data_IF_080798098087
#
_entry.id   IF_080798098087
#
_cell.length_a   1.000
_cell.length_b   1.000
_cell.length_c   1.000
_cell.angle_alpha   90.00
_cell.angle_beta   90.00
_cell.angle_gamma   90.00
#
_symmetry.space_group_name_H-M   'P 1'
#
loop_
_entity.id
_entity.type
_entity.pdbx_description
1 polymer ?
#
# COMPACT_ATOMS: atom_id res chain seq x y z
N UNK A 1 -18.58 -15.19 9.96
CA UNK A 1 -16.80 -15.67 9.63
C UNK A 1 -16.37 -14.57 10.71
N UNK A 2 -15.70 -14.98 12.07
CA UNK A 2 -14.73 -13.74 12.70
C UNK A 2 -13.63 -13.05 11.42
N UNK A 3 -13.75 -12.31 11.21
CA UNK A 3 -12.49 -11.47 10.86
C UNK A 3 -11.26 -11.15 11.48
N UNK A 4 -10.21 -11.52 10.91
CA UNK A 4 -9.19 -11.12 11.78
C UNK A 4 -8.69 -9.83 11.64
N UNK A 5 -8.30 -9.48 13.19
CA UNK A 5 -8.22 -8.39 12.93
C UNK A 5 -6.94 -7.42 12.20
N UNK A 6 -6.42 -7.77 11.78
CA UNK A 6 -5.18 -7.85 10.89
C UNK A 6 -5.47 -9.21 9.84
N UNK A 7 -6.32 -8.69 8.53
CA UNK A 7 -6.49 -9.73 7.84
C UNK A 7 -5.90 -9.85 6.44
N UNK A 8 -5.76 -11.04 5.85
CA UNK A 8 -4.57 -11.33 5.14
C UNK A 8 -4.94 -10.21 3.51
N UNK A 9 -4.13 -10.33 3.02
CA UNK A 9 -4.64 -9.67 1.62
C UNK A 9 -5.41 -10.82 0.52
N UNK A 10 -5.58 -11.85 0.82
CA UNK A 10 -6.67 -12.95 0.22
C UNK A 10 -7.78 -12.97 1.09
N UNK A 11 -7.68 -12.28 2.32
CA UNK A 11 -9.21 -12.29 2.84
C UNK A 11 -9.95 -10.93 2.38
N UNK A 12 -8.79 -10.04 2.42
CA UNK A 12 -9.11 -8.72 1.94
C UNK A 12 -10.10 -8.78 0.41
N UNK A 13 -9.13 -9.91 -0.30
CA UNK A 13 -9.87 -9.60 -1.80
C UNK A 13 -11.39 -10.43 -1.98
N UNK A 14 -11.24 -11.58 -1.38
CA UNK A 14 -13.15 -12.08 -0.97
C UNK A 14 -13.50 -10.84 -0.48
N UNK A 15 -13.16 -10.19 0.56
CA UNK A 15 -14.63 -9.07 1.37
C UNK A 15 -14.91 -8.22 -0.22
N UNK A 16 -13.74 -7.69 -0.71
CA UNK A 16 -13.82 -6.83 -1.95
C UNK A 16 -14.63 -7.80 -3.37
N UNK A 17 -14.36 -8.90 -3.41
CA UNK A 17 -15.37 -9.26 -4.47
C UNK A 17 -16.77 -9.73 -3.68
N UNK A 18 -17.06 -10.09 -2.65
CA UNK A 18 -18.11 -10.14 -1.94
C UNK A 18 -18.71 -8.60 -1.94
N UNK A 19 -18.09 -7.98 -1.41
CA UNK A 19 -19.01 -6.54 -1.36
C UNK A 19 -19.19 -5.90 -3.11
N UNK A 20 -18.73 -6.16 -3.67
CA UNK A 20 -19.29 -6.01 -4.95
C UNK A 20 -20.40 -6.32 -5.86
N UNK A 21 -20.30 -7.90 -5.15
CA UNK A 21 -21.85 -9.20 -5.90
C UNK A 21 -22.80 -8.47 -4.72
N UNK A 22 -22.71 -8.27 -3.75
CA UNK A 22 -23.21 -7.85 -2.85
C UNK A 22 -24.50 -6.92 -3.18
N UNK A 23 -23.62 -5.30 -3.51
CA UNK A 23 -24.37 -4.18 -3.92
C UNK A 23 -24.94 -4.42 -5.50
N UNK A 24 -24.33 -5.02 -6.20
CA UNK A 24 -24.30 -5.21 -7.64
C UNK A 24 -23.65 -4.30 -8.61
N UNK A 25 -22.08 -4.01 -7.62
CA UNK A 25 -21.16 -2.82 -8.43
C UNK A 25 -20.45 -3.67 -10.08
N UNK A 26 -20.32 -5.07 -10.16
CA UNK A 26 -19.48 -5.62 -11.02
C UNK A 26 -20.24 -4.68 -12.47
N UNK A 27 -20.87 -4.77 -12.69
CA UNK A 27 -21.82 -4.38 -13.85
C UNK A 27 -21.09 -2.82 -13.98
N UNK A 28 -21.10 -2.05 -13.13
CA UNK A 28 -20.25 -0.72 -13.36
C UNK A 28 -18.83 -0.36 -13.51
N UNK A 29 -18.09 -1.43 -13.47
CA UNK A 29 -16.94 -1.64 -13.50
C UNK A 29 -16.02 -1.61 -15.22
N UNK A 30 -15.65 -1.04 -15.43
CA UNK A 30 -15.02 -0.92 -16.83
C UNK A 30 -13.53 -1.59 -16.55
N UNK A 31 -13.23 -2.47 -16.53
CA UNK A 31 -11.90 -3.10 -16.57
C UNK A 31 -11.24 -2.55 -17.79
N UNK A 32 -9.78 -2.68 -17.88
CA UNK A 32 -9.12 -2.27 -18.56
C UNK A 32 -8.78 -1.52 -19.05
N UNK A 33 -9.71 -0.54 -18.60
CA UNK A 33 -9.37 0.80 -18.72
C UNK A 33 -8.65 1.71 -18.15
N UNK A 34 -8.14 2.63 -18.42
CA UNK A 34 -7.15 3.73 -18.57
C UNK A 34 -7.26 4.94 -18.84
N UNK A 35 -7.95 5.84 -17.84
CA UNK A 35 -7.82 7.40 -17.65
C UNK A 35 -6.99 8.28 -18.22
N UNK A 36 -6.83 8.78 -19.14
CA UNK A 36 -5.75 9.61 -20.12
C UNK A 36 -6.20 11.16 -19.25
N UNK A 37 -7.31 11.80 -18.99
CA UNK A 37 -7.54 12.97 -18.84
C UNK A 37 -8.49 13.03 -18.21
N UNK A 38 -9.16 13.73 -17.12
CA UNK A 38 -9.83 14.64 -16.94
C UNK A 38 -9.91 16.34 -16.44
N UNK A 39 -10.86 16.83 -17.12
CA UNK A 39 -10.86 18.54 -16.94
C UNK A 39 -12.44 18.74 -17.09
N UNK A 40 -12.62 20.20 -16.44
CA UNK A 40 -13.85 20.72 -16.40
C UNK A 40 -14.31 21.51 -17.86
N UNK A 41 -15.41 21.47 -17.87
CA UNK A 41 -16.15 22.03 -19.24
C UNK A 41 -17.31 22.69 -19.04
N UNK A 42 -17.26 23.56 -19.56
CA UNK A 42 -18.15 25.03 -19.31
C UNK A 42 -17.73 25.74 -17.79
N UNK A 43 -18.53 27.01 -18.35
CA UNK A 43 -18.04 27.68 -17.06
C UNK A 43 -19.82 27.81 -16.09
N UNK A 44 -19.56 28.20 -14.82
CA UNK A 44 -20.32 28.65 -13.53
C UNK A 44 -20.37 27.42 -12.56
N UNK A 45 -21.60 27.54 -11.68
CA UNK A 45 -21.19 26.75 -10.37
C UNK A 45 -21.38 25.58 -10.35
N UNK A 46 -21.75 25.00 -11.92
CA UNK A 46 -21.76 23.16 -12.09
C UNK A 46 -21.06 23.10 -13.17
N UNK A 47 -20.26 22.98 -13.33
CA UNK A 47 -19.32 22.65 -14.55
C UNK A 47 -19.75 20.81 -14.80
N UNK A 48 -19.50 20.84 -15.93
CA UNK A 48 -19.49 19.03 -16.65
C UNK A 48 -18.34 18.75 -16.44
N UNK A 49 -17.60 17.63 -16.88
CA UNK A 49 -16.24 16.79 -16.11
C UNK A 49 -16.30 15.88 -17.69
N UNK A 50 -15.14 16.56 -18.70
CA UNK A 50 -14.86 15.50 -19.72
C UNK A 50 -13.68 14.66 -19.16
N UNK A 51 -14.37 13.57 -19.39
CA UNK A 51 -13.23 12.04 -18.78
C UNK A 51 -12.68 11.50 -20.63
N UNK A 52 -11.45 11.62 -20.39
CA UNK A 52 -11.34 10.54 -22.00
C UNK A 52 -10.31 10.04 -21.41
N UNK A 53 -10.39 8.09 -22.30
CA UNK A 53 -10.25 7.13 -21.80
C UNK A 53 -9.53 6.01 -22.81
N UNK A 54 -9.00 5.10 -22.58
CA UNK A 54 -9.02 3.92 -23.84
C UNK A 54 -9.30 2.89 -22.49
N UNK A 55 -9.50 1.62 -23.78
CA UNK A 55 -10.26 0.46 -22.78
C UNK A 55 -9.64 -0.75 -23.88
N UNK A 56 -9.04 -1.44 -23.16
CA UNK A 56 -7.79 -2.69 -23.75
C UNK A 56 -6.97 -2.02 -25.03
N UNK A 57 -6.04 -0.88 -24.49
CA UNK A 57 -5.52 -0.40 -25.45
C UNK A 57 -6.07 0.01 -26.86
N UNK A 58 -7.19 0.38 -26.87
CA UNK A 58 -8.00 0.41 -27.97
C UNK A 58 -8.00 2.34 -28.12
N UNK A 59 -9.13 3.21 -29.32
CA UNK A 59 -8.97 4.25 -29.34
C UNK A 59 -8.95 5.01 -28.09
N UNK A 60 -8.80 6.18 -28.22
CA UNK A 60 -9.49 7.00 -26.90
C UNK A 60 -10.93 7.36 -27.51
N UNK A 61 -11.59 7.41 -25.76
CA UNK A 61 -13.01 7.55 -26.18
C UNK A 61 -12.87 8.99 -24.96
N UNK A 62 -14.09 9.76 -24.95
CA UNK A 62 -15.01 10.70 -24.50
C UNK A 62 -16.09 10.91 -24.00
N UNK A 63 -16.51 11.40 -22.71
CA UNK A 63 -17.56 11.68 -22.15
C UNK A 63 -17.70 12.49 -21.56
N UNK A 64 -18.89 13.32 -21.03
CA UNK A 64 -18.90 13.77 -19.57
C UNK A 64 -19.90 13.75 -18.89
N UNK A 65 -19.45 13.93 -17.84
CA UNK A 65 -19.71 13.81 -16.23
C UNK A 65 -20.20 15.02 -15.46
N UNK A 66 -21.03 14.45 -14.62
CA UNK A 66 -21.47 15.78 -13.43
C UNK A 66 -20.88 15.69 -12.36
N UNK A 67 -19.77 14.94 -12.50
CA UNK A 67 -19.16 14.67 -10.95
C UNK A 67 -17.97 13.47 -11.06
N UNK A 68 -17.00 13.58 -10.83
CA UNK A 68 -15.96 12.85 -10.62
C UNK A 68 -15.13 12.20 -9.28
N UNK A 69 -15.49 11.42 -9.01
CA UNK A 69 -14.71 11.01 -7.95
C UNK A 69 -12.61 10.26 -8.01
N UNK A 70 -11.87 10.67 -7.72
CA UNK A 70 -10.91 10.50 -7.94
C UNK A 70 -9.99 9.59 -6.98
N UNK A 71 -10.01 7.84 -7.26
CA UNK A 71 -9.78 7.73 -6.11
C UNK A 71 -9.04 6.34 -6.19
N UNK A 72 -7.69 6.91 -7.23
CA UNK A 72 -6.95 6.32 -7.91
C UNK A 72 -5.84 5.33 -6.81
N UNK A 73 -5.84 5.99 -5.50
CA UNK A 73 -4.86 5.27 -4.50
C UNK A 73 -3.41 6.47 -4.23
N UNK A 74 -2.90 6.14 -3.08
CA UNK A 74 -1.79 6.67 -3.29
C UNK A 74 -0.15 6.22 -3.42
N UNK A 75 0.08 4.92 -3.42
CA UNK A 75 1.35 3.96 -3.41
C UNK A 75 1.42 3.62 -4.95
N UNK A 76 0.64 3.91 -6.26
CA UNK A 76 1.00 3.42 -7.54
C UNK A 76 2.34 3.59 -7.94
N UNK A 77 2.97 5.09 -7.78
CA UNK A 77 4.19 5.03 -8.18
C UNK A 77 5.72 5.29 -7.09
N UNK A 78 6.62 4.12 -7.37
CA UNK A 78 7.35 4.02 -6.16
C UNK A 78 8.54 5.08 -6.03
N UNK A 79 9.00 6.25 -5.08
CA UNK A 79 9.44 6.76 -5.07
C UNK A 79 11.09 6.47 -4.31
N UNK A 80 11.60 5.98 -5.50
CA UNK A 80 13.23 5.56 -5.28
C UNK A 80 14.32 6.47 -4.92
N UNK A 81 14.89 6.06 -4.04
CA UNK A 81 16.43 7.00 -3.47
C UNK A 81 17.27 6.94 -4.04
N UNK A 82 17.84 8.24 -4.54
CA UNK A 82 18.97 7.77 -5.22
C UNK A 82 20.65 7.76 -3.82
N UNK A 83 20.88 6.75 -4.17
CA UNK A 83 21.86 6.65 -3.42
C UNK A 83 23.57 7.31 -4.13
N UNK A 84 24.81 7.41 -3.61
CA UNK A 84 25.77 8.27 -3.83
C UNK A 84 26.33 6.47 -3.78
N UNK A 85 27.70 6.81 -4.82
CA UNK A 85 28.57 5.84 -5.02
C UNK A 85 27.88 4.48 -5.46
N UNK A 86 28.50 3.32 -5.75
CA UNK A 86 28.34 2.41 -6.31
C UNK A 86 27.90 1.13 -5.47
N UNK A 87 26.95 0.33 -6.43
CA UNK A 87 26.51 -0.64 -5.69
C UNK A 87 26.54 -1.72 -6.87
N UNK A 88 27.02 -3.21 -6.80
CA UNK A 88 27.30 -4.27 -8.02
C UNK A 88 26.06 -5.14 -7.47
N UNK A 89 25.03 -4.89 -6.18
CA UNK A 89 24.26 -5.48 -5.91
C UNK A 89 22.36 -5.38 -6.35
N UNK A 90 21.53 -6.00 -6.57
CA UNK A 90 20.26 -5.89 -6.74
C UNK A 90 19.47 -5.20 -5.99
N UNK A 91 19.12 -3.95 -6.43
CA UNK A 91 17.94 -2.36 -5.90
C UNK A 91 17.10 -3.05 -6.10
N UNK A 92 16.05 -2.88 -5.04
CA UNK A 92 15.06 -3.27 -5.53
C UNK A 92 14.11 -2.67 -4.58
N UNK A 93 13.02 -2.07 -5.00
CA UNK A 93 11.64 -1.20 -4.66
C UNK A 93 10.55 -1.93 -4.17
N UNK A 94 10.18 -1.73 -2.88
CA UNK A 94 9.23 -2.37 -2.04
C UNK A 94 7.74 -2.98 -3.25
N UNK A 95 7.58 -2.19 -4.34
CA UNK A 95 6.26 -2.29 -4.83
C UNK A 95 6.94 -3.64 -5.78
N UNK A 96 7.95 -3.74 -6.07
CA UNK A 96 7.95 -5.13 -6.76
C UNK A 96 8.28 -6.47 -5.69
N UNK A 97 8.60 -6.39 -4.65
CA UNK A 97 8.33 -7.30 -3.74
C UNK A 97 7.26 -8.17 -3.77
N UNK A 98 7.49 -9.45 -4.23
CA UNK A 98 6.28 -10.37 -4.56
C UNK A 98 6.49 -11.88 -3.36
N UNK A 99 7.62 -12.25 -3.11
CA UNK A 99 7.86 -13.39 -2.03
C UNK A 99 9.33 -12.97 -1.50
N UNK A 100 9.38 -13.34 -0.35
CA UNK A 100 10.24 -13.38 -0.19
C UNK A 100 11.74 -14.86 -0.25
N UNK A 101 11.61 -15.57 -1.23
CA UNK A 101 12.07 -16.42 -1.83
C UNK A 101 13.01 -15.80 -2.64
N UNK A 102 13.36 -14.47 -3.44
CA UNK A 102 13.94 -13.80 -4.31
C UNK A 102 15.20 -13.82 -3.25
N UNK A 103 15.49 -13.46 -1.86
CA UNK A 103 16.28 -13.21 -1.09
C UNK A 103 17.13 -14.56 -1.07
N UNK A 104 16.58 -15.67 -0.94
CA UNK A 104 17.31 -17.21 -0.31
C UNK A 104 19.09 -16.89 -0.73
N UNK A 105 19.90 -17.20 0.57
CA UNK A 105 21.05 -16.77 0.80
C UNK A 105 21.94 -15.49 0.61
N UNK A 106 20.65 -14.92 -0.15
CA UNK A 106 20.76 -13.33 0.26
C UNK A 106 21.72 -12.61 1.49
N UNK A 107 22.51 -11.63 1.61
CA UNK A 107 22.82 -10.63 2.28
C UNK A 107 22.05 -9.46 2.14
N UNK A 108 20.60 -9.23 3.15
CA UNK A 108 19.40 -8.32 2.35
C UNK A 108 19.89 -6.77 3.27
N UNK A 109 19.78 -5.72 2.66
CA UNK A 109 19.73 -4.56 3.33
C UNK A 109 18.12 -3.94 3.13
N UNK A 110 17.19 -3.59 4.21
CA UNK A 110 16.19 -2.57 3.71
C UNK A 110 16.30 -1.47 4.37
N UNK A 111 16.07 -0.48 3.33
CA UNK A 111 16.10 0.93 3.58
C UNK A 111 15.06 1.68 4.07
N UNK A 112 14.87 1.85 5.27
CA UNK A 112 13.73 2.46 5.85
C UNK A 112 12.57 1.38 6.67
N UNK A 113 12.12 1.94 7.83
CA UNK A 113 11.34 1.03 8.77
C UNK A 113 10.14 1.19 8.97
N UNK A 114 9.33 2.02 8.16
CA UNK A 114 7.90 1.80 7.36
C UNK A 114 7.55 0.41 7.75
N UNK A 115 5.79 0.54 7.39
CA UNK A 115 5.15 -0.95 7.69
C UNK A 115 6.24 -1.86 6.53
N UNK A 116 5.36 -1.52 5.68
CA UNK A 116 5.95 -2.53 3.98
C UNK A 116 7.99 -2.62 4.52
N UNK A 117 8.60 -1.85 5.01
CA UNK A 117 9.47 -2.34 5.47
C UNK A 117 10.19 -3.22 6.36
N UNK A 118 9.04 -2.90 7.03
CA UNK A 118 9.18 -4.04 8.49
C UNK A 118 9.01 -5.35 8.13
N UNK A 119 7.96 -5.45 7.44
CA UNK A 119 6.86 -6.80 7.58
C UNK A 119 7.78 -7.50 6.20
N UNK A 120 8.59 -6.43 5.06
CA UNK A 120 9.71 -7.34 4.46
C UNK A 120 11.08 -8.16 4.90
N UNK A 121 11.43 -7.27 5.66
CA UNK A 121 12.83 -7.74 6.62
C UNK A 121 12.12 -8.91 7.32
N UNK A 122 10.95 -8.47 8.04
CA UNK A 122 10.74 -10.51 9.02
C UNK A 122 10.41 -11.14 8.03
N UNK A 123 10.18 -11.27 6.87
CA UNK A 123 9.64 -12.14 5.92
C UNK A 123 10.95 -13.32 5.36
N UNK A 124 11.83 -12.04 5.22
CA UNK A 124 13.38 -11.93 4.56
C UNK A 124 14.27 -12.89 5.52
N UNK A 125 13.82 -12.79 6.74
CA UNK A 125 14.97 -13.69 7.97
C UNK A 125 14.73 -14.87 8.10
N UNK A 126 13.64 -15.35 7.09
CA UNK A 126 13.15 -16.92 7.35
C UNK A 126 13.92 -17.46 5.65
N UNK A 127 14.84 -16.66 4.37
CA UNK A 127 15.21 -17.09 3.28
C UNK A 127 16.47 -16.33 3.16
N UNK A 128 16.91 -15.24 3.75
CA UNK A 128 18.19 -14.53 3.27
C UNK A 128 19.38 -15.54 4.59
N UNK A 129 20.48 -14.89 4.21
CA UNK A 129 21.67 -15.12 4.67
C UNK A 129 21.73 -14.46 6.25
N UNK A 130 21.07 -12.72 5.82
CA UNK A 130 21.54 -11.98 6.60
C UNK A 130 20.10 -10.89 6.30
N UNK A 131 19.72 -9.83 7.62
CA UNK A 131 18.85 -9.46 7.23
C UNK A 131 19.45 -7.98 8.15
N UNK A 132 19.20 -6.65 7.58
CA UNK A 132 19.73 -5.66 8.49
C UNK A 132 18.92 -4.68 7.86
N UNK A 133 18.06 -3.44 8.81
CA UNK A 133 17.21 -2.62 8.52
C UNK A 133 18.16 -1.16 8.66
N UNK A 134 18.05 -0.18 7.35
CA UNK A 134 18.84 0.85 7.64
C UNK A 134 17.54 1.75 8.21
N UNK A 135 17.83 2.85 9.11
CA UNK A 135 16.96 3.62 10.09
C UNK A 135 17.69 4.93 9.95
N UNK A 136 16.83 6.32 9.27
CA UNK A 136 17.34 7.46 9.29
C UNK A 136 17.50 7.85 10.98
N UNK A 137 16.66 7.78 11.64
CA UNK A 137 16.04 7.76 13.06
C UNK A 137 15.98 6.82 13.66
N UNK A 138 16.00 6.62 15.19
CA UNK A 138 15.59 5.72 16.25
C UNK A 138 14.29 5.32 15.90
N UNK A 139 13.50 4.05 15.97
CA UNK A 139 12.22 4.14 16.22
C UNK A 139 11.43 2.96 17.44
N UNK A 140 10.73 2.93 18.10
CA UNK A 140 9.91 2.10 18.68
C UNK A 140 9.27 1.25 18.08
N UNK A 141 10.07 -0.25 17.93
CA UNK A 141 9.25 -1.37 17.50
C UNK A 141 8.45 -2.38 18.59
N UNK A 142 7.10 -1.81 18.49
CA UNK A 142 6.42 -2.32 19.16
C UNK A 142 5.39 -3.53 18.91
N UNK A 143 5.11 -5.02 19.59
CA UNK A 143 4.52 -5.69 19.07
C UNK A 143 3.27 -5.76 18.42
N UNK A 144 2.73 -6.75 17.36
CA UNK A 144 1.76 -6.31 16.25
C UNK A 144 0.59 -6.40 17.23
N UNK A 145 0.61 -7.25 18.19
CA UNK A 145 -0.57 -8.04 19.35
C UNK A 145 0.10 -7.76 20.78
N UNK A 146 -0.75 -6.98 21.83
CA UNK A 146 -0.34 -7.36 23.20
C UNK A 146 -1.41 -7.39 23.75
N UNK A 147 -1.12 -8.45 24.68
CA UNK A 147 -2.22 -9.38 25.73
C UNK A 147 -3.94 -9.60 24.81
N UNK A 148 -3.42 -10.24 23.16
CA UNK A 148 -4.10 -10.14 22.49
C UNK A 148 -4.96 -9.36 21.44
N UNK A 149 -4.82 -8.59 21.97
CA UNK A 149 -5.14 -7.22 21.17
C UNK A 149 -4.82 -6.74 20.26
N UNK A 150 -4.87 -6.33 19.33
CA UNK A 150 -3.97 -4.59 18.01
C UNK A 150 -3.69 -4.03 19.04
N UNK A 151 -2.14 -3.56 18.72
CA UNK A 151 -1.56 -2.81 19.57
C UNK A 151 -1.90 -1.31 19.17
N UNK A 152 -2.25 -0.89 17.97
CA UNK A 152 -2.84 -0.24 18.06
C UNK A 152 -4.60 0.87 18.83
N UNK A 153 -4.80 -0.58 18.71
CA UNK A 153 -6.30 -0.05 19.60
C UNK A 153 -5.78 0.16 21.07
N UNK A 154 -4.96 -0.56 21.65
CA UNK A 154 -4.44 -0.22 22.98
C UNK A 154 -4.48 1.43 23.36
N UNK A 155 -3.57 2.51 22.71
CA UNK A 155 -3.40 3.65 22.46
C UNK A 155 -4.56 4.45 22.36
N UNK A 156 -5.29 4.03 22.79
CA UNK A 156 -6.44 5.26 23.21
C UNK A 156 -6.98 5.45 24.66
N UNK A 157 -6.94 3.80 24.99
CA UNK A 157 -7.07 3.62 26.55
C UNK A 157 -6.44 3.49 27.70
N UNK A 158 -5.10 3.81 27.34
CA UNK A 158 -3.91 3.67 28.65
C UNK A 158 -3.24 4.99 27.88
N UNK A 159 -3.05 5.92 29.22
CA UNK A 159 -2.13 7.11 29.25
C UNK A 159 -1.14 6.88 30.23
N UNK A 160 -0.22 5.86 29.24
CA UNK A 160 0.86 5.41 29.77
C UNK A 160 2.01 6.59 30.40
N UNK A 161 2.11 7.35 31.33
CA UNK A 161 3.69 8.02 31.41
C UNK A 161 4.83 8.35 30.78
N UNK A 162 5.05 9.10 30.40
CA UNK A 162 5.96 9.31 29.45
C UNK A 162 7.57 9.11 29.80
N UNK A 163 7.45 8.82 31.07
CA UNK A 163 8.95 7.87 31.33
C UNK A 163 8.43 6.96 31.04
N UNK A 164 7.50 6.24 31.35
CA UNK A 164 6.95 4.42 31.15
C UNK A 164 7.33 4.48 29.51
N UNK A 165 6.28 5.03 28.66
CA UNK A 165 7.16 4.75 27.20
C UNK A 165 8.59 4.59 26.70
N UNK A 166 9.30 5.64 27.60
CA UNK A 166 10.51 5.10 26.84
C UNK A 166 11.38 4.12 27.58
N UNK A 167 11.16 2.66 28.59
CA UNK A 167 11.76 1.79 29.07
C UNK A 167 11.03 0.60 28.34
N UNK A 168 10.08 0.16 27.38
CA UNK A 168 9.93 -0.64 26.78
C UNK A 168 10.48 -0.77 25.06
#
# INVERSE_FOLDING_TARGET
PEVADYPSHRDMRQYFFDFAEHFGLRQHFWFGTRVLRVEPVGEGAAPLWRVTWTQHGGPAQTAEFKGVVIANGTLAEPNMPQFEGQFDGELLHTSAYKSAELFKGKRVLVVGAGNSGCDIAVDAVHYARSVGISVRRGYYFVPKYVFGKPADTLGGKFKMPSWLKQKV
#
